data_IF_816416381464
#
_entry.id   IF_816416381464
#
_cell.length_a   1.000
_cell.length_b   1.000
_cell.length_c   1.000
_cell.angle_alpha   90.00
_cell.angle_beta   90.00
_cell.angle_gamma   90.00
#
_symmetry.space_group_name_H-M   'P 1'
#
loop_
_entity.id
_entity.type
_entity.pdbx_description
1 polymer ?
#
# COMPACT_ATOMS: atom_id res chain seq x y z
N UNK A 1 29.85 -22.08 11.45
CA UNK A 1 30.06 -21.36 10.68
C UNK A 1 28.91 -19.96 11.51
N UNK A 2 29.21 -18.55 11.26
CA UNK A 2 28.61 -18.01 12.44
C UNK A 2 27.47 -16.94 11.25
N UNK A 3 26.42 -17.25 11.77
CA UNK A 3 24.99 -16.93 11.25
C UNK A 3 25.41 -15.84 11.05
N UNK A 4 26.00 -14.66 11.93
CA UNK A 4 25.91 -13.10 11.67
C UNK A 4 26.29 -12.51 10.40
N UNK A 5 27.14 -13.11 9.29
CA UNK A 5 27.49 -12.98 8.28
C UNK A 5 26.35 -13.06 6.97
N UNK A 6 25.55 -13.54 7.27
CA UNK A 6 24.59 -13.61 6.34
C UNK A 6 23.66 -12.52 6.65
N UNK A 7 23.45 -11.85 7.77
CA UNK A 7 22.69 -10.90 7.75
C UNK A 7 23.01 -9.54 7.37
N UNK A 8 24.50 -9.62 7.29
CA UNK A 8 24.96 -8.10 6.55
C UNK A 8 24.66 -7.86 5.76
N UNK A 9 25.12 -9.30 4.97
CA UNK A 9 25.04 -9.15 3.14
C UNK A 9 23.76 -8.92 2.85
N UNK A 10 22.19 -9.63 3.51
CA UNK A 10 21.21 -9.27 3.23
C UNK A 10 20.88 -7.88 2.83
N UNK A 11 21.11 -7.37 4.22
CA UNK A 11 20.62 -6.05 4.55
C UNK A 11 21.15 -4.82 3.89
N UNK A 12 22.70 -4.86 3.17
CA UNK A 12 23.22 -4.13 2.57
C UNK A 12 22.96 -4.47 1.17
N UNK A 13 22.12 -5.46 0.36
CA UNK A 13 21.38 -5.86 -0.69
C UNK A 13 20.15 -5.16 -0.48
N UNK A 14 19.33 -5.17 0.19
CA UNK A 14 18.25 -4.52 0.29
C UNK A 14 17.72 -2.86 0.59
N UNK A 15 19.07 -2.87 0.71
CA UNK A 15 18.99 -1.06 1.02
C UNK A 15 19.80 0.01 -0.41
N UNK A 16 20.48 -1.04 -1.10
CA UNK A 16 20.93 -0.52 -2.30
C UNK A 16 19.87 -0.64 -3.19
N UNK A 17 19.15 -1.78 -3.18
CA UNK A 17 17.72 -2.31 -4.49
C UNK A 17 16.66 -1.26 -4.27
N UNK A 18 16.39 -0.60 -2.76
CA UNK A 18 15.24 0.29 -2.53
C UNK A 18 15.75 1.68 -2.99
N UNK A 19 17.09 2.14 -2.59
CA UNK A 19 17.36 3.45 -3.48
C UNK A 19 17.45 3.32 -4.85
N UNK A 20 17.69 2.51 -5.40
CA UNK A 20 17.98 2.33 -6.83
C UNK A 20 16.12 2.32 -7.33
N UNK A 21 15.21 1.97 -6.98
CA UNK A 21 14.31 1.56 -7.30
C UNK A 21 13.42 3.10 -7.38
N UNK A 22 13.63 3.75 -5.80
CA UNK A 22 13.11 4.87 -6.20
C UNK A 22 13.63 6.18 -6.28
N UNK A 23 14.97 5.73 -7.08
CA UNK A 23 15.70 7.01 -8.23
C UNK A 23 15.17 6.40 -9.50
N UNK A 24 14.68 5.06 -9.60
CA UNK A 24 14.40 5.25 -11.23
C UNK A 24 12.60 5.55 -11.30
N UNK A 25 12.08 5.10 -10.00
CA UNK A 25 10.50 5.71 -10.21
C UNK A 25 10.83 7.15 -10.75
N UNK A 26 11.51 8.10 -9.52
CA UNK A 26 11.66 9.52 -9.97
C UNK A 26 12.38 9.99 -11.09
N UNK A 27 13.11 9.43 -11.73
CA UNK A 27 13.83 9.32 -12.83
C UNK A 27 12.22 9.59 -14.22
N UNK A 28 11.44 8.06 -13.70
CA UNK A 28 10.16 7.97 -14.81
C UNK A 28 9.42 8.91 -14.88
N UNK A 29 9.03 9.38 -13.53
CA UNK A 29 7.98 10.41 -13.43
C UNK A 29 8.43 11.95 -14.07
N UNK A 30 9.96 12.06 -13.98
CA UNK A 30 10.42 13.30 -14.66
C UNK A 30 10.23 13.29 -16.19
N UNK A 31 10.62 12.20 -16.85
CA UNK A 31 10.65 12.07 -18.16
C UNK A 31 9.22 11.93 -19.28
N UNK A 32 8.13 11.64 -18.37
CA UNK A 32 7.04 11.44 -18.64
C UNK A 32 6.11 13.54 -18.52
N UNK A 33 6.84 14.18 -19.06
CA UNK A 33 6.28 15.79 -18.85
C UNK A 33 5.70 16.26 -20.34
N UNK A 34 4.90 15.12 -21.14
CA UNK A 34 4.18 15.78 -21.90
C UNK A 34 2.66 16.48 -21.34
N UNK A 35 2.72 17.83 -21.87
CA UNK A 35 2.22 18.88 -21.75
C UNK A 35 0.80 18.72 -22.30
N UNK A 36 0.01 18.69 -21.36
CA UNK A 36 -1.53 18.52 -21.75
C UNK A 36 -1.88 20.17 -21.35
N UNK A 37 -3.11 20.69 -21.68
CA UNK A 37 -3.59 21.92 -20.70
C UNK A 37 -3.80 22.12 -19.54
N UNK A 38 -2.55 22.68 -18.85
CA UNK A 38 -1.94 22.89 -17.14
C UNK A 38 -3.39 23.50 -17.06
N UNK A 39 -4.33 24.34 -17.76
CA UNK A 39 -4.96 25.48 -17.20
C UNK A 39 -5.96 25.22 -15.83
N UNK A 40 -6.67 24.00 -16.01
CA UNK A 40 -7.43 23.80 -14.77
C UNK A 40 -7.21 23.08 -13.65
N UNK A 41 -5.83 22.75 -13.60
CA UNK A 41 -5.52 21.78 -12.57
C UNK A 41 -4.95 23.27 -11.51
N UNK A 42 -4.22 24.27 -12.17
CA UNK A 42 -3.14 25.27 -11.59
C UNK A 42 -4.08 26.16 -10.73
N UNK A 43 -5.47 25.89 -11.33
CA UNK A 43 -6.32 26.83 -10.60
C UNK A 43 -7.04 26.32 -9.25
N UNK A 44 -6.91 24.98 -9.54
CA UNK A 44 -7.44 24.49 -8.06
C UNK A 44 -7.00 24.84 -6.87
N UNK A 45 -8.45 24.97 -5.64
CA UNK A 45 -7.90 25.37 -4.51
C UNK A 45 -6.80 24.42 -3.64
N UNK A 46 -6.07 24.59 -2.82
CA UNK A 46 -5.27 23.50 -1.89
C UNK A 46 -6.59 22.05 -1.14
N UNK A 47 -7.34 23.16 -0.96
CA UNK A 47 -8.75 22.61 -0.50
C UNK A 47 -9.25 21.22 -1.47
N UNK A 48 -9.34 21.77 -2.89
CA UNK A 48 -9.79 20.57 -3.61
C UNK A 48 -8.46 19.96 -4.47
N UNK A 49 -7.32 19.90 -3.76
CA UNK A 49 -5.82 18.85 -4.20
C UNK A 49 -6.42 17.98 -3.32
N UNK A 50 -6.83 18.01 -1.90
CA UNK A 50 -6.98 17.04 -0.95
C UNK A 50 -8.28 16.35 -0.68
N UNK A 51 -7.66 14.99 -0.70
CA UNK A 51 -8.46 13.94 -1.06
C UNK A 51 -8.56 12.67 0.83
N UNK A 52 -9.82 12.51 0.95
CA UNK A 52 -9.48 11.61 1.79
C UNK A 52 -9.99 9.91 1.55
N UNK A 53 -9.84 8.96 2.24
CA UNK A 53 -9.72 7.78 1.47
C UNK A 53 -9.83 6.76 2.69
N UNK A 54 -9.52 5.81 2.24
CA UNK A 54 -9.07 4.31 3.19
C UNK A 54 -9.22 2.94 1.88
N UNK A 55 -8.42 2.10 3.02
CA UNK A 55 -8.65 0.46 2.51
C UNK A 55 -9.52 -0.27 3.48
N UNK A 56 -10.08 -1.29 2.97
CA UNK A 56 -10.69 -2.02 4.15
C UNK A 56 -10.87 -3.24 3.45
N UNK A 57 -10.34 -4.13 3.83
CA UNK A 57 -9.90 -5.79 4.08
C UNK A 57 -10.74 -6.76 5.05
N UNK A 58 -11.38 -7.56 4.49
CA UNK A 58 -12.20 -8.39 5.00
C UNK A 58 -11.97 -10.02 5.20
N UNK A 59 -11.50 -10.76 6.17
CA UNK A 59 -11.13 -12.33 5.86
C UNK A 59 -11.87 -12.97 6.89
N UNK A 60 -12.76 -13.99 6.89
CA UNK A 60 -13.81 -14.57 7.67
C UNK A 60 -13.37 -15.90 7.37
N UNK A 61 -12.79 -16.74 8.51
CA UNK A 61 -12.73 -18.04 8.37
C UNK A 61 -11.93 -18.64 9.76
N UNK A 62 -11.52 -20.21 9.20
CA UNK A 62 -10.62 -20.19 10.23
C UNK A 62 -9.49 -19.04 11.25
N UNK A 63 -9.23 -18.37 9.81
CA UNK A 63 -8.90 -16.91 9.98
C UNK A 63 -9.55 -15.76 10.24
N UNK A 64 -9.12 -14.98 10.98
CA UNK A 64 -10.15 -13.86 10.86
C UNK A 64 -9.27 -12.71 10.56
N UNK A 65 -8.95 -11.68 9.60
CA UNK A 65 -8.16 -10.73 9.31
C UNK A 65 -9.11 -9.58 8.70
N UNK A 66 -9.23 -8.55 9.73
CA UNK A 66 -10.10 -6.93 9.34
C UNK A 66 -8.60 -5.83 9.39
N UNK A 67 -8.96 -5.31 8.56
CA UNK A 67 -7.88 -4.35 8.13
C UNK A 67 -8.65 -2.53 7.72
N UNK A 68 -8.43 -1.87 9.04
CA UNK A 68 -9.44 -0.66 8.27
C UNK A 68 -7.92 0.38 8.26
N UNK A 69 -8.23 1.30 7.60
CA UNK A 69 -6.57 2.19 6.87
C UNK A 69 -7.22 3.25 6.37
N UNK A 70 -8.18 4.29 7.17
CA UNK A 70 -8.06 5.30 6.88
C UNK A 70 -6.80 6.41 6.22
N UNK A 71 -6.93 6.76 5.35
CA UNK A 71 -5.64 7.96 4.57
C UNK A 71 -6.30 9.47 4.04
N UNK A 72 -5.72 10.14 4.42
CA UNK A 72 -5.60 11.73 3.83
C UNK A 72 -4.17 11.42 3.23
N UNK A 73 -4.73 12.36 1.60
CA UNK A 73 -3.96 12.54 0.55
C UNK A 73 -3.97 13.88 -0.15
N UNK A 74 -2.97 14.27 -1.06
CA UNK A 74 -2.91 15.57 -1.66
C UNK A 74 -2.87 15.14 -3.24
N UNK A 75 -3.32 15.73 -4.54
CA UNK A 75 -3.24 15.82 -5.44
C UNK A 75 -1.93 16.48 -5.77
N UNK A 76 -0.61 16.27 -5.85
CA UNK A 76 0.53 16.65 -6.24
C UNK A 76 0.21 17.27 -7.75
N UNK A 77 0.24 16.49 -8.63
CA UNK A 77 -0.35 17.01 -9.99
C UNK A 77 -1.53 16.01 -10.45
N UNK A 78 -1.96 16.22 -11.64
CA UNK A 78 -3.48 15.77 -12.26
C UNK A 78 -3.39 14.05 -12.16
N UNK A 79 -1.46 13.71 -12.74
CA UNK A 79 -1.53 12.42 -12.02
C UNK A 79 -1.02 11.35 -11.25
N UNK A 80 -0.10 12.27 -10.37
CA UNK A 80 0.42 12.17 -8.88
C UNK A 80 -0.17 12.55 -7.92
N UNK A 81 -0.09 12.00 -7.17
CA UNK A 81 -1.16 11.91 -5.42
C UNK A 81 0.07 11.53 -4.46
N UNK A 82 -0.34 11.66 -3.39
CA UNK A 82 0.37 10.96 -2.50
C UNK A 82 -0.31 11.29 -0.95
N UNK A 83 0.12 10.31 0.00
CA UNK A 83 -0.75 10.56 1.21
C UNK A 83 -0.44 9.67 2.19
N UNK A 84 -1.07 9.55 3.75
CA UNK A 84 -0.76 8.77 4.51
C UNK A 84 -1.76 9.07 5.24
N UNK A 85 -1.69 7.86 6.10
CA UNK A 85 -2.91 7.46 7.53
C UNK A 85 -2.43 6.59 8.09
N UNK A 86 -2.99 6.27 9.42
CA UNK A 86 -2.89 5.61 10.20
C UNK A 86 -3.65 4.14 9.59
N UNK A 87 -2.92 2.84 10.43
CA UNK A 87 -3.06 1.60 9.98
C UNK A 87 -3.54 0.76 11.56
N UNK A 88 -5.14 0.06 11.31
CA UNK A 88 -5.22 -0.63 12.45
C UNK A 88 -5.86 -2.08 11.55
N UNK A 89 -4.84 -3.00 12.07
CA UNK A 89 -5.46 -4.51 12.00
C UNK A 89 -5.52 -5.46 12.89
N UNK A 90 -6.80 -6.28 12.74
CA UNK A 90 -6.88 -7.56 14.00
C UNK A 90 -6.80 -8.27 13.00
N UNK A 91 -5.83 -9.54 13.65
CA UNK A 91 -6.11 -10.83 13.36
C UNK A 91 -5.97 -11.67 14.43
N UNK A 92 -6.72 -12.91 13.78
CA UNK A 92 -7.49 -13.80 14.55
C UNK A 92 -7.43 -15.16 13.64
N UNK A 93 -6.74 -16.16 14.90
CA UNK A 93 -6.62 -17.56 14.41
C UNK A 93 -6.77 -18.44 15.39
N UNK A 94 -7.88 -19.41 15.32
CA UNK A 94 -7.88 -20.80 15.73
C UNK A 94 -6.88 -21.63 15.36
N UNK A 95 -6.42 -22.58 16.61
CA UNK A 95 -5.46 -23.61 16.75
C UNK A 95 -5.82 -24.59 18.01
N UNK A 96 -5.41 -25.47 17.66
CA UNK A 96 -5.35 -26.96 18.60
C UNK A 96 -5.58 -26.02 20.38
N UNK A 97 -4.96 -25.25 20.32
CA UNK A 97 -4.42 -24.66 21.63
C UNK A 97 -5.26 -23.59 22.29
N UNK A 98 -6.33 -23.18 21.47
CA UNK A 98 -7.49 -22.18 21.50
C UNK A 98 -7.38 -20.90 19.99
N UNK A 99 -8.03 -19.71 21.03
CA UNK A 99 -7.92 -19.11 19.90
C UNK A 99 -7.59 -17.72 20.30
N UNK A 100 -6.45 -17.44 19.97
CA UNK A 100 -5.38 -15.94 19.65
C UNK A 100 -5.87 -15.06 18.64
N UNK A 101 -5.92 -13.69 19.46
CA UNK A 101 -6.44 -12.63 18.77
C UNK A 101 -5.46 -11.55 19.17
N UNK A 102 -4.54 -10.96 17.86
CA UNK A 102 -3.70 -9.84 17.77
C UNK A 102 -3.97 -9.16 17.56
N UNK A 103 -3.68 -7.62 17.79
CA UNK A 103 -3.61 -5.85 17.36
C UNK A 103 -2.48 -5.46 17.07
N UNK A 104 -2.61 -5.18 15.38
CA UNK A 104 -1.54 -4.51 14.86
C UNK A 104 -1.90 -2.98 14.31
N UNK A 105 -1.15 -1.87 14.92
CA UNK A 105 -1.05 -0.80 14.46
C UNK A 105 -0.06 -0.23 13.97
N UNK A 106 -0.40 0.91 13.49
CA UNK A 106 0.51 1.35 12.24
C UNK A 106 0.50 2.41 11.10
N UNK A 107 1.24 2.89 10.62
CA UNK A 107 0.73 4.05 9.68
C UNK A 107 1.53 3.53 8.09
N UNK A 108 1.18 4.34 7.33
CA UNK A 108 1.24 4.10 5.93
C UNK A 108 1.46 5.26 5.25
N UNK A 109 2.26 5.69 4.28
CA UNK A 109 2.67 6.71 3.29
C UNK A 109 2.57 6.09 1.68
N UNK A 110 1.96 6.71 0.90
CA UNK A 110 1.58 6.40 -0.07
C UNK A 110 1.89 6.85 -1.53
N UNK A 111 2.61 6.77 -2.26
CA UNK A 111 2.37 7.66 -3.73
C UNK A 111 1.51 6.54 -4.70
N UNK A 112 1.02 7.33 -5.95
CA UNK A 112 -0.41 6.92 -6.92
C UNK A 112 0.48 7.71 -8.11
N UNK A 113 0.34 7.26 -8.89
CA UNK A 113 0.78 7.91 -10.46
C UNK A 113 -0.53 7.06 -11.57
N UNK A 114 -1.32 7.70 -12.14
CA UNK A 114 -2.48 7.86 -12.77
C UNK A 114 -1.62 7.79 -13.94
N UNK A 115 -1.41 6.10 -14.53
CA UNK A 115 -1.09 5.85 -16.20
C UNK A 115 -1.83 6.39 -17.44
N UNK A 116 -3.19 5.74 -16.87
CA UNK A 116 -4.48 6.34 -17.85
C UNK A 116 -5.98 6.63 -17.36
N UNK A 117 -5.81 7.70 -17.70
CA UNK A 117 -7.34 8.21 -16.73
C UNK A 117 -8.06 7.80 -16.92
N UNK A 118 -8.50 7.49 -18.48
CA UNK A 118 -9.87 7.05 -18.89
C UNK A 118 -9.79 6.00 -20.22
N UNK A 119 -9.83 4.07 -19.38
CA UNK A 119 -9.29 3.53 -20.36
C UNK A 119 -10.38 3.14 -21.48
N UNK A 120 -11.72 3.86 -21.45
CA UNK A 120 -12.67 4.09 -22.28
C UNK A 120 -12.70 5.04 -23.51
N UNK A 121 -11.49 5.60 -23.51
CA UNK A 121 -11.14 6.48 -24.90
C UNK A 121 -9.92 5.58 -25.53
N UNK A 122 -9.50 4.62 -24.78
CA UNK A 122 -9.05 3.39 -26.27
C UNK A 122 -9.17 2.38 -26.29
N UNK A 123 -10.25 1.75 -25.08
CA UNK A 123 -11.06 0.88 -25.49
C UNK A 123 -12.51 1.37 -24.94
N UNK A 124 -13.95 0.75 -26.13
CA UNK A 124 -15.05 1.12 -25.73
C UNK A 124 -15.23 0.10 -24.59
N UNK A 125 -15.80 0.36 -22.99
CA UNK A 125 -15.91 -0.09 -22.48
C UNK A 125 -17.38 0.06 -22.04
N UNK A 126 -17.85 1.50 -22.22
CA UNK A 126 -19.02 1.37 -21.66
C UNK A 126 -19.19 2.34 -20.03
N UNK A 127 -17.97 2.73 -20.12
CA UNK A 127 -17.53 2.64 -18.59
C UNK A 127 -16.65 3.69 -18.65
N UNK A 128 -15.75 4.40 -17.91
CA UNK A 128 -14.68 5.15 -17.22
C UNK A 128 -14.29 4.47 -16.25
N UNK A 129 -12.94 4.31 -16.31
CA UNK A 129 -11.88 3.38 -15.56
C UNK A 129 -10.57 3.72 -15.42
N UNK A 130 -9.88 4.30 -14.58
CA UNK A 130 -8.57 4.39 -14.55
C UNK A 130 -7.29 3.12 -14.28
N UNK A 131 -6.08 3.68 -14.99
CA UNK A 131 -4.90 2.78 -14.40
C UNK A 131 -4.04 3.27 -13.78
N UNK A 132 -3.73 3.34 -12.49
CA UNK A 132 -2.13 3.75 -11.69
C UNK A 132 -1.40 2.65 -11.61
N UNK A 133 -0.37 3.20 -11.27
CA UNK A 133 0.88 2.38 -10.47
C UNK A 133 0.90 2.86 -9.33
N UNK A 134 1.26 2.30 -7.99
CA UNK A 134 0.93 2.66 -6.52
C UNK A 134 2.32 2.20 -6.25
N UNK A 135 2.86 2.67 -4.85
CA UNK A 135 3.69 2.29 -4.06
C UNK A 135 3.43 3.05 -2.96
N UNK A 136 3.67 2.08 -1.23
CA UNK A 136 3.30 2.10 -0.38
C UNK A 136 4.22 1.62 0.80
N UNK A 137 4.42 2.17 1.93
CA UNK A 137 5.58 2.04 2.58
C UNK A 137 4.97 2.15 3.84
N UNK A 138 4.65 0.88 4.60
CA UNK A 138 4.22 0.53 5.73
C UNK A 138 4.80 0.54 7.20
N UNK A 139 4.72 1.31 8.44
CA UNK A 139 5.36 0.89 9.38
C UNK A 139 4.22 0.14 10.49
N UNK A 140 4.48 -1.56 10.57
CA UNK A 140 3.45 -1.66 11.65
C UNK A 140 4.26 -2.44 12.81
N UNK A 141 3.45 -1.93 13.92
CA UNK A 141 3.60 -2.25 15.26
C UNK A 141 2.93 -3.32 15.80
N UNK A 142 3.29 -4.53 15.62
CA UNK A 142 3.17 -5.88 16.14
C UNK A 142 3.67 -6.74 17.69
N UNK A 143 2.45 -7.62 18.02
CA UNK A 143 2.68 -8.09 19.07
C UNK A 143 3.91 -9.39 18.73
N UNK A 144 4.52 -9.79 19.16
CA UNK A 144 5.90 -11.14 19.17
C UNK A 144 5.41 -12.14 19.04
N UNK A 145 4.29 -12.34 20.16
CA UNK A 145 3.44 -13.35 20.46
C UNK A 145 2.88 -14.06 18.71
N UNK A 146 2.71 -12.88 17.66
CA UNK A 146 1.86 -13.28 16.15
C UNK A 146 3.31 -14.32 15.80
N UNK A 147 4.32 -13.98 15.95
CA UNK A 147 5.51 -15.02 15.63
C UNK A 147 5.59 -15.98 16.20
N UNK A 148 5.00 -16.15 17.65
CA UNK A 148 6.11 -17.19 18.66
C UNK A 148 4.50 -18.44 18.34
N UNK A 149 3.62 -18.37 17.57
CA UNK A 149 3.18 -19.36 17.13
C UNK A 149 3.47 -20.10 15.89
N UNK A 150 4.94 -19.59 15.89
CA UNK A 150 5.97 -20.24 14.31
C UNK A 150 7.43 -20.61 15.15
N UNK A 151 7.48 -19.67 16.17
CA UNK A 151 8.94 -19.55 17.22
C UNK A 151 8.83 -18.95 18.71
N UNK A 152 9.11 -19.95 19.71
CA UNK A 152 8.60 -19.78 20.87
C UNK A 152 9.96 -19.39 21.53
N UNK A 153 10.13 -17.84 21.60
CA UNK A 153 10.48 -16.72 22.13
C UNK A 153 10.07 -15.58 22.05
N UNK A 154 9.69 -14.83 23.31
CA UNK A 154 9.63 -13.35 23.13
C UNK A 154 8.27 -12.63 23.87
N UNK A 155 8.26 -12.13 24.64
CA UNK A 155 7.32 -10.98 25.21
C UNK A 155 7.62 -9.61 24.60
N UNK A 156 6.67 -8.98 24.11
CA UNK A 156 6.92 -7.42 23.76
C UNK A 156 6.21 -7.14 22.34
N UNK A 157 6.39 -5.75 21.54
CA UNK A 157 5.77 -5.64 20.74
C UNK A 157 7.51 -5.42 19.71
N UNK A 158 7.33 -5.42 18.21
CA UNK A 158 8.23 -4.92 17.59
C UNK A 158 7.70 -3.94 16.34
N UNK A 159 8.74 -3.53 16.11
CA UNK A 159 8.35 -2.66 14.29
C UNK A 159 8.48 -3.65 12.97
N UNK A 160 8.12 -3.58 12.06
CA UNK A 160 8.28 -3.90 10.53
C UNK A 160 7.91 -2.95 10.05
N UNK A 161 8.67 -3.21 8.51
CA UNK A 161 8.70 -2.48 7.78
C UNK A 161 7.89 -2.94 6.48
N UNK A 162 7.03 -2.65 6.04
CA UNK A 162 6.67 -3.39 4.51
C UNK A 162 6.80 -2.30 3.38
N UNK A 163 7.60 -2.58 2.35
CA UNK A 163 6.93 -2.14 1.06
C UNK A 163 6.58 -2.52 0.21
N UNK A 164 5.27 -2.20 -0.62
CA UNK A 164 4.42 -2.49 -1.36
C UNK A 164 4.81 -1.75 -2.66
N UNK A 165 4.59 -2.39 -3.58
CA UNK A 165 4.45 -1.58 -4.83
C UNK A 165 4.01 -3.08 -5.61
N UNK A 166 2.73 -1.61 -6.90
CA UNK A 166 1.70 -2.68 -8.02
C UNK A 166 1.37 -1.63 -8.72
N UNK A 167 0.05 -1.85 -8.75
CA UNK A 167 -1.03 -0.75 -9.38
C UNK A 167 -2.16 -1.20 -9.56
N UNK A 168 -3.27 -0.52 -9.74
CA UNK A 168 -4.70 -0.86 -10.16
C UNK A 168 -5.52 -0.17 -11.08
N UNK A 169 -7.04 -0.34 -10.95
CA UNK A 169 -7.85 -0.02 -11.67
C UNK A 169 -8.81 1.47 -10.65
N UNK A 170 -9.05 1.99 -10.90
CA UNK A 170 -9.72 2.91 -10.39
C UNK A 170 -11.11 3.11 -10.91
N UNK A 171 -12.17 3.41 -11.05
CA UNK A 171 -13.64 3.03 -10.98
C UNK A 171 -14.44 4.24 -10.41
N UNK A 172 -14.35 5.02 -11.28
CA UNK A 172 -15.81 6.99 -10.79
C UNK A 172 -16.95 5.92 -10.14
N UNK A 173 -17.46 6.56 -9.25
CA UNK A 173 -18.33 6.10 -8.35
C UNK A 173 -19.41 7.65 -8.30
N UNK A 174 -19.50 8.81 -8.56
CA UNK A 174 -19.53 10.13 -8.75
C UNK A 174 -18.54 11.09 -8.91
N UNK A 175 -19.08 12.38 -8.51
CA UNK A 175 -18.19 13.42 -8.71
C UNK A 175 -16.77 13.89 -8.48
N UNK A 176 -16.36 12.99 -7.25
CA UNK A 176 -15.19 12.71 -6.42
C UNK A 176 -15.01 11.38 -5.70
N UNK A 177 -15.63 10.81 -6.05
CA UNK A 177 -15.34 9.62 -5.20
C UNK A 177 -15.26 8.81 -6.10
N UNK A 178 -14.33 7.46 -6.03
CA UNK A 178 -13.93 6.19 -6.33
C UNK A 178 -13.71 5.18 -6.10
N UNK A 179 -13.72 4.31 -6.21
CA UNK A 179 -13.58 3.09 -5.72
C UNK A 179 -11.98 2.15 -6.66
N UNK A 180 -11.62 1.28 -5.79
CA UNK A 180 -10.45 1.19 -6.08
C UNK A 180 -9.59 -0.53 -6.02
N UNK A 181 -9.84 -1.04 -7.45
CA UNK A 181 -9.14 -2.45 -6.79
C UNK A 181 -7.94 -2.41 -7.23
N UNK A 182 -6.74 -2.78 -6.03
CA UNK A 182 -5.08 -3.34 -6.54
C UNK A 182 -4.80 -4.26 -5.68
N UNK A 183 -3.86 -4.68 -6.90
CA UNK A 183 -2.78 -5.80 -6.61
C UNK A 183 -1.28 -5.41 -6.31
N UNK A 184 -1.11 -5.67 -5.04
CA UNK A 184 0.50 -5.17 -5.17
C UNK A 184 1.45 -6.43 -4.36
N UNK A 185 2.52 -6.51 -4.39
CA UNK A 185 3.97 -7.06 -3.95
C UNK A 185 4.35 -6.54 -2.79
N UNK A 186 4.46 -7.09 -2.09
CA UNK A 186 5.45 -6.69 -0.90
C UNK A 186 7.21 -7.40 -1.52
N UNK A 187 7.78 -6.19 -1.53
CA UNK A 187 9.37 -5.99 -1.97
C UNK A 187 10.36 -6.92 -0.84
N UNK A 188 9.86 -6.75 0.32
CA UNK A 188 10.71 -7.30 2.01
C UNK A 188 10.01 -7.97 2.10
N UNK A 189 9.35 -9.32 1.50
CA UNK A 189 8.87 -10.81 2.15
C UNK A 189 10.26 -10.90 3.01
N UNK A 190 9.72 -11.31 4.22
CA UNK A 190 10.28 -12.06 5.55
C UNK A 190 9.81 -13.08 5.62
N UNK A 191 10.23 -13.61 6.84
CA UNK A 191 9.47 -14.83 8.15
C UNK A 191 8.67 -14.27 9.05
N UNK A 192 8.71 -12.99 8.82
CA UNK A 192 7.29 -12.31 9.85
C UNK A 192 6.32 -11.15 9.01
N UNK A 193 6.39 -11.71 7.60
CA UNK A 193 5.39 -10.80 6.65
C UNK A 193 4.23 -10.87 7.04
N UNK A 194 3.41 -10.54 7.21
CA UNK A 194 1.62 -10.86 7.28
C UNK A 194 1.12 -10.85 6.02
N UNK A 195 1.65 -10.17 4.98
CA UNK A 195 1.26 -10.85 3.82
C UNK A 195 1.70 -11.41 2.71
N UNK A 196 1.22 -12.66 1.77
CA UNK A 196 0.99 -13.59 0.76
C UNK A 196 1.18 -12.68 -0.48
N UNK A 197 2.50 -12.74 -1.74
CA UNK A 197 1.86 -12.15 -2.76
C UNK A 197 1.47 -13.26 -3.66
N UNK A 198 0.45 -12.10 -4.29
CA UNK A 198 0.33 -11.15 -4.42
C UNK A 198 -0.74 -10.42 -3.81
N UNK A 199 -0.59 -9.38 -2.49
CA UNK A 199 -2.06 -8.95 -2.02
C UNK A 199 -3.26 -8.25 -2.96
N UNK A 200 -4.24 -8.90 -2.99
CA UNK A 200 -5.22 -7.46 -3.34
C UNK A 200 -5.94 -6.95 -2.52
N UNK A 201 -6.17 -5.65 -2.88
CA UNK A 201 -6.68 -4.49 -1.87
C UNK A 201 -7.60 -3.82 -2.27
N UNK A 202 -8.75 -3.55 -1.56
CA UNK A 202 -9.91 -3.02 -2.19
C UNK A 202 -10.34 -1.19 -1.40
N UNK A 203 -10.29 -0.61 -2.04
CA UNK A 203 -9.93 1.04 -1.76
C UNK A 203 -10.93 2.22 -2.03
N UNK A 204 -11.52 2.73 -1.48
CA UNK A 204 -12.77 4.17 -1.64
C UNK A 204 -11.53 5.24 -1.05
N UNK A 205 -11.74 6.52 -2.39
CA UNK A 205 -11.00 7.89 -2.03
C UNK A 205 -12.50 8.79 -2.56
N UNK A 206 -12.63 10.18 -1.89
CA UNK A 206 -13.72 10.99 -1.77
C UNK A 206 -13.08 12.00 -1.90
#
# INVERSE_FOLDING_TARGET
MPVEKYWFFLMKTTYGMRLKFLLWFGTLALLTGNSLPAQDFDQLSWKQKVFFGGNFSLMLGTETYIDLSPVAGYRITRRLSAGAGPIYQFYSIKTFGGRYSFHIYGGRAFASYTVINDLNRLIPLGFSTSIFAYTEDEALNMERKLLDVMLPEGSGRFWLNNMLVGGGIGQPVGKRSSFNIMILWSLNETAASLYQNPLVRFGFSF
#
